data_IF_172735535927
#
_entry.id   IF_172735535927
#
_cell.length_a   1.000
_cell.length_b   1.000
_cell.length_c   1.000
_cell.angle_alpha   90.00
_cell.angle_beta   90.00
_cell.angle_gamma   90.00
#
_symmetry.space_group_name_H-M   'P 1'
#
loop_
_entity.id
_entity.type
_entity.pdbx_description
1 polymer ?
#
# COMPACT_ATOMS: atom_id res chain seq x y z
N UNK A 1 6.69 -11.07 10.65
CA UNK A 1 6.44 -9.42 11.52
C UNK A 1 5.86 -8.73 10.88
N UNK A 2 6.05 -8.20 9.53
CA UNK A 2 5.24 -7.20 8.75
C UNK A 2 3.60 -7.26 8.59
N UNK A 3 3.50 -8.63 8.01
CA UNK A 3 1.77 -9.26 8.43
C UNK A 3 0.97 -8.89 9.78
N UNK A 4 1.99 -9.48 10.71
CA UNK A 4 1.68 -9.19 11.94
C UNK A 4 1.05 -7.67 12.36
N UNK A 5 2.27 -6.77 12.28
CA UNK A 5 1.55 -5.57 12.49
C UNK A 5 0.12 -4.94 11.58
N UNK A 6 0.40 -5.56 10.14
CA UNK A 6 -0.62 -5.05 9.51
C UNK A 6 -2.07 -5.58 10.14
N UNK A 7 -2.27 -6.21 11.41
CA UNK A 7 -3.46 -6.96 11.44
C UNK A 7 -4.38 -5.55 12.49
N UNK A 8 -3.40 -4.70 12.89
CA UNK A 8 -4.01 -3.36 13.25
C UNK A 8 -5.26 -2.40 12.30
N UNK A 9 -5.03 -3.45 11.10
CA UNK A 9 -5.99 -2.62 9.90
C UNK A 9 -6.93 -3.51 9.81
N UNK A 10 -6.64 -4.38 10.64
CA UNK A 10 -8.02 -5.82 10.15
C UNK A 10 -7.49 -6.34 8.87
N UNK A 11 -7.57 -7.89 8.53
CA UNK A 11 -6.74 -8.55 8.16
C UNK A 11 -7.74 -8.09 6.59
N UNK A 12 -9.14 -8.31 6.08
CA UNK A 12 -9.27 -7.92 5.50
C UNK A 12 -8.90 -6.38 4.71
N UNK A 13 -9.14 -5.37 5.34
CA UNK A 13 -8.96 -3.47 4.92
C UNK A 13 -7.41 -4.01 4.74
N UNK A 14 -6.82 -4.41 5.51
CA UNK A 14 -5.26 -4.53 5.73
C UNK A 14 -4.72 -4.84 4.44
N UNK A 15 -4.83 -6.17 4.17
CA UNK A 15 -4.61 -6.83 2.90
C UNK A 15 -5.03 -5.81 1.48
N UNK A 16 -6.49 -5.34 1.25
CA UNK A 16 -6.69 -4.90 0.53
C UNK A 16 -5.80 -3.94 0.13
N UNK A 17 -5.73 -2.77 1.47
CA UNK A 17 -4.91 -1.45 1.45
C UNK A 17 -4.05 -1.99 1.32
N UNK A 18 -2.58 -3.02 1.50
CA UNK A 18 -1.52 -3.08 0.96
C UNK A 18 -1.28 -3.53 -0.53
N UNK A 19 -2.36 -4.41 -1.00
CA UNK A 19 -2.75 -4.46 -2.62
C UNK A 19 -2.60 -3.24 -3.58
N UNK A 20 -3.14 -2.29 -3.16
CA UNK A 20 -3.56 -1.33 -3.46
C UNK A 20 -2.45 -0.66 -3.97
N UNK A 21 -1.81 -0.81 -2.46
CA UNK A 21 -0.42 0.04 -2.88
C UNK A 21 0.19 -0.27 -3.64
N UNK A 22 0.51 -1.75 -3.61
CA UNK A 22 0.97 -3.07 -4.62
C UNK A 22 0.58 -2.03 -6.32
N UNK A 23 -0.75 -1.86 -6.38
CA UNK A 23 -0.97 -1.26 -7.82
C UNK A 23 -0.79 -0.11 -8.04
N UNK A 24 -1.01 0.74 -7.15
CA UNK A 24 -0.19 2.13 -7.15
C UNK A 24 1.03 2.02 -7.73
N UNK A 25 1.93 1.74 -6.93
CA UNK A 25 3.29 1.76 -7.43
C UNK A 25 3.69 0.90 -8.61
N UNK A 26 3.00 -0.33 -9.40
CA UNK A 26 3.29 -0.58 -10.57
C UNK A 26 3.09 0.31 -10.94
N UNK A 27 1.30 0.96 -11.60
CA UNK A 27 0.93 2.19 -11.95
C UNK A 27 2.17 3.26 -11.91
N UNK A 28 2.79 4.13 -10.83
CA UNK A 28 3.76 4.38 -10.95
C UNK A 28 5.03 4.71 -11.58
N UNK A 29 5.32 3.55 -11.16
CA UNK A 29 6.61 2.75 -12.10
C UNK A 29 6.21 2.99 -13.62
N UNK A 30 4.87 2.52 -14.04
CA UNK A 30 4.86 2.71 -15.67
C UNK A 30 4.86 3.87 -16.32
N UNK A 31 4.17 5.44 -14.97
CA UNK A 31 4.29 6.03 -15.20
C UNK A 31 5.61 6.56 -15.41
N UNK A 32 6.68 6.63 -14.89
CA UNK A 32 8.09 7.10 -14.85
C UNK A 32 9.17 7.12 -15.83
N UNK A 33 8.38 5.29 -16.25
CA UNK A 33 9.48 4.45 -17.31
C UNK A 33 9.19 4.91 -17.94
N UNK A 34 10.18 5.56 -19.48
CA UNK A 34 9.21 6.22 -20.92
C UNK A 34 9.63 5.09 -21.68
N UNK A 35 10.58 4.38 -21.88
CA UNK A 35 10.32 2.45 -22.02
C UNK A 35 9.71 1.84 -21.87
N UNK A 36 9.12 0.75 -22.09
CA UNK A 36 8.00 -0.19 -22.05
C UNK A 36 9.23 -1.04 -20.81
N UNK A 37 8.99 -0.63 -19.77
CA UNK A 37 9.68 -1.59 -18.69
C UNK A 37 8.94 -2.85 -18.24
N UNK A 38 9.12 -3.94 -18.38
CA UNK A 38 8.94 -4.86 -17.71
C UNK A 38 9.07 -5.36 -16.22
N UNK A 39 8.51 -4.56 -15.14
CA UNK A 39 8.95 -4.34 -14.24
C UNK A 39 7.25 -4.82 -13.54
N UNK A 40 7.21 -6.12 -12.86
CA UNK A 40 6.23 -6.73 -12.16
C UNK A 40 6.24 -6.95 -10.70
N UNK A 41 5.88 -6.84 -9.79
CA UNK A 41 6.23 -6.65 -8.59
C UNK A 41 5.67 -6.88 -7.53
N UNK A 42 5.46 -7.60 -6.70
CA UNK A 42 5.01 -7.62 -5.38
C UNK A 42 5.53 -6.95 -4.21
N UNK A 43 6.75 -6.83 -4.38
CA UNK A 43 7.73 -5.87 -3.80
C UNK A 43 6.78 -4.21 -3.43
N UNK A 44 6.38 -3.91 -4.38
CA UNK A 44 5.78 -2.39 -4.15
C UNK A 44 4.31 -2.57 -3.14
N UNK A 45 3.35 -3.36 -3.03
CA UNK A 45 2.66 -3.90 -2.23
C UNK A 45 3.40 -4.03 -0.90
N UNK A 46 4.88 -4.71 -0.17
CA UNK A 46 5.32 -4.76 1.04
C UNK A 46 5.64 -3.46 1.55
N UNK A 47 6.77 -2.19 0.28
CA UNK A 47 6.97 -1.11 0.88
C UNK A 47 5.62 -0.32 0.91
N UNK A 48 4.25 -0.60 0.32
CA UNK A 48 3.25 0.43 0.66
C UNK A 48 2.94 -0.44 2.23
N UNK A 49 2.87 -1.72 2.59
CA UNK A 49 2.40 -2.04 4.10
C UNK A 49 3.45 -1.64 4.98
N UNK A 50 4.78 -1.27 4.64
CA UNK A 50 5.37 -1.11 5.40
C UNK A 50 5.11 0.76 5.67
N UNK A 51 5.07 1.12 4.51
CA UNK A 51 4.74 3.04 4.73
C UNK A 51 3.27 2.82 5.53
N UNK A 52 2.83 2.64 5.49
CA UNK A 52 1.06 1.99 6.78
C UNK A 52 1.50 2.33 7.86
N UNK A 53 2.83 1.81 8.17
CA UNK A 53 3.09 1.79 9.86
C UNK A 53 3.18 2.82 10.67
N UNK A 54 4.03 3.99 9.71
CA UNK A 54 4.47 5.07 9.77
C UNK A 54 3.31 6.25 10.47
N UNK A 55 2.27 6.84 9.84
CA UNK A 55 1.31 7.50 10.80
C UNK A 55 0.37 6.15 11.75
N UNK A 56 0.42 5.13 11.78
CA UNK A 56 -0.38 4.16 12.72
C UNK A 56 -1.23 5.34 14.08
N UNK A 57 -0.54 6.26 14.69
CA UNK A 57 -1.03 6.80 15.72
C UNK A 57 -1.85 7.82 15.44
N UNK A 58 -1.96 8.40 14.08
CA UNK A 58 -2.78 9.57 13.31
C UNK A 58 -3.95 10.62 14.56
N UNK A 59 -4.72 9.43 14.35
CA UNK A 59 -5.91 9.59 15.37
C UNK A 59 -5.70 9.93 16.74
N UNK A 60 -4.81 9.93 17.79
CA UNK A 60 -4.24 10.38 18.60
C UNK A 60 -3.90 11.96 18.78
N UNK A 61 -3.51 12.21 17.33
CA UNK A 61 -3.13 13.99 17.35
C UNK A 61 -4.25 14.99 17.69
N UNK A 62 -5.10 14.65 17.75
CA UNK A 62 -6.34 15.31 18.99
C UNK A 62 -6.72 15.56 20.14
N UNK A 63 -5.75 14.37 20.65
CA UNK A 63 -6.09 13.94 21.94
C UNK A 63 -5.49 13.93 22.48
N UNK A 64 -3.70 13.78 22.62
CA UNK A 64 -2.58 13.77 23.12
C UNK A 64 -1.63 14.79 22.70
N UNK A 65 -0.43 15.35 23.18
CA UNK A 65 -0.25 16.14 22.80
C UNK A 65 1.10 15.81 22.48
N UNK A 66 1.41 14.60 22.78
CA UNK A 66 2.85 13.67 22.19
C UNK A 66 2.88 12.97 21.51
N UNK A 67 1.01 12.61 20.71
CA UNK A 67 1.35 12.07 19.46
C UNK A 67 2.12 12.51 18.68
N UNK A 68 1.97 13.14 18.17
CA UNK A 68 3.00 14.49 17.35
C UNK A 68 4.45 13.53 16.86
N UNK A 69 5.16 13.28 18.28
CA UNK A 69 6.41 12.88 18.41
C UNK A 69 6.51 11.15 18.29
N UNK A 70 5.36 10.29 18.40
CA UNK A 70 5.44 9.26 18.29
C UNK A 70 5.06 8.81 16.69
N UNK A 71 4.59 9.74 16.18
CA UNK A 71 3.66 9.64 14.65
C UNK A 71 5.18 9.99 13.96
N UNK A 72 5.66 11.55 14.15
CA UNK A 72 7.42 11.47 13.99
C UNK A 72 7.96 10.25 13.88
N UNK A 73 8.47 9.67 15.02
CA UNK A 73 8.79 8.47 15.61
C UNK A 73 8.97 7.70 13.98
N UNK A 74 7.56 6.76 13.60
CA UNK A 74 6.97 5.77 13.34
C UNK A 74 6.97 6.28 12.01
N UNK A 75 7.01 7.36 11.32
CA UNK A 75 7.38 7.97 10.15
C UNK A 75 8.75 8.25 9.65
N UNK A 76 9.72 8.44 10.44
CA UNK A 76 10.95 8.38 10.06
C UNK A 76 11.23 6.69 10.79
N UNK A 77 10.68 6.15 10.93
CA UNK A 77 11.28 4.75 11.23
C UNK A 77 11.32 3.88 9.91
N UNK A 78 9.61 4.16 9.62
CA UNK A 78 9.42 3.60 8.33
C UNK A 78 10.49 4.37 6.94
N UNK A 79 10.59 5.35 6.95
CA UNK A 79 11.31 6.05 5.92
C UNK A 79 12.89 5.02 6.07
N UNK A 80 13.65 4.92 7.09
CA UNK A 80 14.89 4.70 7.20
C UNK A 80 14.70 3.26 6.67
N UNK A 81 14.18 2.23 6.85
CA UNK A 81 13.56 0.89 6.47
C UNK A 81 13.49 0.85 4.99
N UNK A 82 12.41 2.42 4.39
CA UNK A 82 12.57 2.16 2.82
C UNK A 82 13.87 2.28 2.24
N UNK A 83 14.36 3.19 3.04
CA UNK A 83 15.82 3.71 2.58
C UNK A 83 16.83 2.16 2.23
N UNK A 84 16.70 1.34 3.54
CA UNK A 84 17.50 0.29 3.43
C UNK A 84 16.80 -0.52 2.70
N UNK A 85 15.81 -0.89 2.17
CA UNK A 85 15.25 -1.68 1.53
C UNK A 85 14.59 -2.02 -0.28
N UNK A 86 14.08 -0.63 0.01
CA UNK A 86 13.27 0.05 -1.19
C UNK A 86 14.25 0.81 -2.33
N UNK A 87 15.21 0.87 -1.51
CA UNK A 87 16.48 1.45 -2.89
C UNK A 87 17.18 0.98 -3.45
N UNK A 88 16.97 -0.52 -3.49
CA UNK A 88 17.85 -1.25 -3.84
C UNK A 88 18.44 -0.86 -5.70
N UNK A 89 19.33 -0.91 -6.27
CA UNK A 89 19.23 -0.69 -7.81
C UNK A 89 19.13 -1.56 -8.61
N UNK A 90 19.26 -3.07 -8.07
CA UNK A 90 18.31 -3.89 -8.83
C UNK A 90 17.22 -4.28 -8.97
N UNK A 91 16.43 -3.31 -8.48
CA UNK A 91 14.26 -3.34 -7.96
C UNK A 91 13.95 -1.79 -8.27
N UNK A 92 12.72 -1.92 -9.24
CA UNK A 92 11.93 -0.49 -9.16
C UNK A 92 11.48 -0.17 -8.12
N UNK A 93 13.04 1.11 -8.09
CA UNK A 93 12.58 2.01 -7.26
C UNK A 93 11.41 2.97 -7.60
N UNK A 94 10.87 3.55 -9.12
CA UNK A 94 9.43 4.34 -8.37
C UNK A 94 8.64 3.54 -8.33
N UNK A 95 8.43 2.32 -8.91
CA UNK A 95 7.16 1.17 -8.20
C UNK A 95 7.16 1.11 -6.60
N UNK A 96 8.37 0.73 -5.68
CA UNK A 96 8.85 0.83 -4.39
C UNK A 96 8.06 2.26 -3.67
N UNK A 97 8.61 3.39 -4.85
CA UNK A 97 8.32 4.54 -3.96
C UNK A 97 7.19 5.28 -3.72
N UNK A 98 6.34 4.93 -5.35
CA UNK A 98 4.85 5.00 -5.68
C UNK A 98 3.87 3.92 -4.30
N UNK A 99 4.12 3.09 -4.06
CA UNK A 99 3.81 1.75 -3.43
C UNK A 99 3.87 2.46 -1.54
N UNK A 100 5.26 3.19 -1.27
CA UNK A 100 5.47 3.76 0.26
C UNK A 100 4.99 4.39 0.06
N UNK A 101 4.44 5.69 -1.10
CA UNK A 101 3.66 6.76 -0.31
C UNK A 101 2.65 6.48 -0.43
N UNK A 102 1.96 5.69 -1.20
CA UNK A 102 0.60 5.27 -1.08
C UNK A 102 0.32 5.03 0.46
N UNK A 103 0.86 3.97 0.73
CA UNK A 103 1.22 3.21 2.58
C UNK A 103 1.06 4.41 2.77
N UNK A 104 1.82 5.50 2.96
CA UNK A 104 1.73 6.37 4.62
C UNK A 104 0.59 7.30 4.15
N UNK A 105 -0.02 7.40 2.84
CA UNK A 105 -1.66 8.16 2.53
C UNK A 105 -2.54 7.21 3.39
N UNK A 106 -2.68 5.97 2.67
CA UNK A 106 -3.67 5.09 3.39
C UNK A 106 -3.47 4.71 4.60
N UNK A 107 -2.47 4.26 5.15
CA UNK A 107 -2.50 4.46 6.07
C UNK A 107 -3.16 5.69 7.24
N UNK A 108 -2.73 6.50 6.65
CA UNK A 108 -3.13 7.94 7.89
C UNK A 108 -4.74 7.92 7.51
N UNK A 109 -5.10 7.90 6.61
CA UNK A 109 -6.31 7.36 6.58
C UNK A 109 -7.06 6.65 7.14
N UNK A 110 -6.25 5.53 7.03
CA UNK A 110 -7.36 4.34 7.68
C UNK A 110 -7.24 4.45 9.46
N UNK A 111 -6.02 5.25 9.79
CA UNK A 111 -6.25 5.16 11.28
C UNK A 111 -6.57 6.20 11.79
N UNK A 112 -7.46 7.24 11.09
CA UNK A 112 -8.59 7.92 11.18
C UNK A 112 -9.73 7.16 11.31
N UNK A 113 -9.99 5.97 11.38
CA UNK A 113 -10.78 4.77 11.10
C UNK A 113 -10.81 4.23 12.77
N UNK A 114 -12.19 4.37 13.55
CA UNK A 114 -12.30 3.46 14.74
C UNK A 114 -11.60 2.00 14.68
N UNK A 115 -10.31 1.43 15.53
CA UNK A 115 -10.46 0.08 15.16
C UNK A 115 -10.76 -1.21 14.91
N UNK A 116 -11.79 -0.90 16.38
CA UNK A 116 -13.37 -1.82 16.05
C UNK A 116 -14.29 -1.65 14.72
N UNK A 117 -14.48 -0.80 14.12
CA UNK A 117 -14.56 -0.28 12.60
C UNK A 117 -13.90 -1.29 11.36
N UNK A 118 -12.52 -1.90 11.43
CA UNK A 118 -11.25 -2.13 10.49
C UNK A 118 -11.37 -3.29 11.03
N UNK A 119 -11.68 -3.75 12.16
CA UNK A 119 -12.09 -4.98 12.39
C UNK A 119 -13.70 -5.83 12.41
N UNK A 120 -14.79 -4.87 12.13
CA UNK A 120 -15.85 -5.39 12.18
C UNK A 120 -15.97 -6.35 10.85
N UNK A 121 -16.53 -7.63 11.18
CA UNK A 121 -16.79 -8.77 10.63
C UNK A 121 -16.96 -8.43 8.81
N UNK A 122 -18.18 -7.70 8.67
CA UNK A 122 -18.59 -7.09 7.23
C UNK A 122 -17.56 -6.80 6.69
N UNK A 123 -17.25 -5.85 7.10
CA UNK A 123 -16.06 -4.80 6.48
C UNK A 123 -14.69 -6.05 5.91
N UNK A 124 -14.42 -6.69 7.13
CA UNK A 124 -12.95 -7.44 6.34
C UNK A 124 -13.91 -8.80 5.30
N UNK A 125 -15.12 -8.95 5.65
CA UNK A 125 -15.55 -9.96 4.76
C UNK A 125 -15.79 -9.14 2.73
N UNK A 126 -15.90 -7.65 3.12
CA UNK A 126 -16.08 -7.27 1.82
C UNK A 126 -15.02 -6.47 1.48
N UNK A 127 -14.05 -6.45 1.71
CA UNK A 127 -12.56 -5.93 1.66
C UNK A 127 -11.63 -7.38 1.14
N UNK A 128 -11.83 -8.33 1.76
CA UNK A 128 -11.72 -9.63 1.23
C UNK A 128 -12.21 -10.42 0.13
N UNK A 129 -13.45 -10.31 -0.51
CA UNK A 129 -14.27 -10.60 -1.56
C UNK A 129 -13.75 -9.63 -2.76
N UNK A 130 -13.95 -8.24 -2.27
CA UNK A 130 -12.90 -7.56 -3.41
C UNK A 130 -11.44 -7.94 -3.92
N UNK A 131 -10.71 -7.93 -2.32
CA UNK A 131 -9.55 -8.07 -2.85
C UNK A 131 -9.23 -9.83 -3.85
N UNK A 132 -9.90 -11.04 -3.76
CA UNK A 132 -10.18 -12.06 -4.24
C UNK A 132 -10.95 -11.63 -6.07
N UNK A 133 -11.60 -10.74 -5.80
CA UNK A 133 -11.99 -10.23 -7.13
C UNK A 133 -11.37 -9.57 -8.23
N UNK A 134 -10.43 -8.92 -7.51
CA UNK A 134 -9.96 -8.22 -8.03
C UNK A 134 -8.34 -8.90 -8.76
N UNK A 135 -8.08 -9.97 -7.75
CA UNK A 135 -6.83 -11.18 -8.57
C UNK A 135 -7.37 -11.80 -9.04
N UNK A 136 -8.54 -12.43 -9.08
CA UNK A 136 -9.07 -13.30 -10.33
C UNK A 136 -9.50 -12.15 -11.41
N UNK A 137 -9.89 -11.17 -11.12
CA UNK A 137 -10.20 -10.50 -12.29
C UNK A 137 -8.30 -10.25 -13.36
N UNK A 138 -7.08 -9.87 -12.68
CA UNK A 138 -6.07 -9.59 -13.03
C UNK A 138 -5.70 -11.41 -13.38
N UNK A 139 -5.60 -12.07 -13.00
CA UNK A 139 -5.17 -13.52 -13.47
C UNK A 139 -6.24 -13.58 -14.97
N UNK A 140 -7.18 -13.48 -14.79
CA UNK A 140 -8.41 -13.69 -16.38
C UNK A 140 -7.35 -12.64 -16.95
N UNK A 141 -7.78 -11.51 -16.75
CA UNK A 141 -6.98 -10.32 -17.73
C UNK A 141 -5.45 -11.19 -18.60
N UNK A 142 -4.67 -11.49 -17.55
CA UNK A 142 -2.92 -12.29 -18.09
C UNK A 142 -3.47 -13.47 -19.11
N UNK A 143 -4.17 -14.64 -18.89
CA UNK A 143 -5.04 -15.46 -19.06
C UNK A 143 -5.25 -15.57 -20.56
N UNK A 144 -6.47 -14.60 -20.85
CA UNK A 144 -7.27 -14.03 -22.22
C UNK A 144 -6.57 -13.17 -22.93
N UNK A 145 -4.99 -13.16 -23.00
CA UNK A 145 -4.13 -12.03 -23.62
C UNK A 145 -5.08 -10.48 -23.87
N UNK A 146 -5.52 -10.37 -21.77
CA UNK A 146 -6.23 -8.34 -22.30
C UNK A 146 -5.24 -7.91 -23.06
N UNK A 147 -5.84 -7.14 -23.14
CA UNK A 147 -5.32 -5.95 -24.31
C UNK A 147 -4.95 -4.65 -22.81
N UNK A 148 -3.68 -4.75 -23.03
CA UNK A 148 -2.89 -3.51 -22.29
C UNK A 148 -3.70 -2.28 -22.09
N UNK A 149 -4.51 -1.59 -21.11
CA UNK A 149 -4.81 -0.68 -20.71
C UNK A 149 -3.90 0.20 -21.01
N UNK A 150 -4.10 1.46 -21.88
CA UNK A 150 -3.80 2.41 -22.22
C UNK A 150 -3.87 3.75 -21.93
N UNK A 151 -3.18 3.94 -20.76
CA UNK A 151 -3.39 5.40 -19.92
C UNK A 151 -3.16 6.64 -20.61
N UNK A 152 -2.15 6.54 -21.10
CA UNK A 152 -1.38 7.83 -22.06
C UNK A 152 -2.35 8.11 -22.81
N UNK A 153 -3.28 7.51 -23.29
CA UNK A 153 -4.79 8.39 -24.03
C UNK A 153 -5.65 9.19 -23.24
N UNK A 154 -5.13 9.44 -22.09
CA UNK A 154 -6.30 10.36 -21.41
C UNK A 154 -5.19 11.06 -20.85
N UNK A 155 -4.24 11.83 -20.97
CA UNK A 155 -3.24 12.62 -20.68
C UNK A 155 -2.69 13.57 -22.11
#
# INVERSE_FOLDING_TARGET
VLGLAMGRFGAGPGLLAAFLCGVWGNFFGLWVHEAPYHGLGASGMVMGALGMLGPHAFHLLKTHRQAGRMILGGVLAVCILFSFWGLSPDSDIAAHLGGFVCGLSLGALMSLVPEKELHAWRLNFLCSVLLAAMIVWAWRMALTGGRPFDWRVFI
#
